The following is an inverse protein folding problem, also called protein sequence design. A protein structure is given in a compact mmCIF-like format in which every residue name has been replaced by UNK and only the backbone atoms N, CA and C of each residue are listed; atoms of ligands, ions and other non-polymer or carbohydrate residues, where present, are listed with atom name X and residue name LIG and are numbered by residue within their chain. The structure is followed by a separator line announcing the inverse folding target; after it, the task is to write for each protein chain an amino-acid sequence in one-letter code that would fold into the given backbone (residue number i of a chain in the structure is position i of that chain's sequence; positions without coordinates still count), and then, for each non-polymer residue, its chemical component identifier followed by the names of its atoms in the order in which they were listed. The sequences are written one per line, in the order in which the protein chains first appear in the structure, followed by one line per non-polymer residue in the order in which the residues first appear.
data_IF_615930261135
#
_entry.id   IF_615930261135
#
_cell.length_a   1.000
_cell.length_b   1.000
_cell.length_c   1.000
_cell.angle_alpha   90.00
_cell.angle_beta   90.00
_cell.angle_gamma   90.00
#
_symmetry.space_group_name_H-M   'P 1'
#
loop_
_entity.id
_entity.type
_entity.pdbx_description
1 polymer ?
#
# COMPACT_ATOMS: atom_id res chain seq x y z
N UNK A 1 -21.40 -2.09 2.06
CA UNK A 1 -20.24 -1.18 1.34
C UNK A 1 -19.69 -2.25 0.14
N UNK A 2 -19.19 -2.07 -0.46
CA UNK A 2 -18.27 -2.85 -1.70
C UNK A 2 -16.89 -2.65 -1.05
N UNK A 3 -16.04 -3.76 -1.13
CA UNK A 3 -14.78 -3.81 -1.11
C UNK A 3 -13.58 -4.49 -1.69
N UNK A 4 -12.73 -3.94 -2.23
CA UNK A 4 -11.83 -4.25 -3.11
C UNK A 4 -10.63 -4.24 -2.40
N UNK A 5 -10.17 -5.58 -2.25
CA UNK A 5 -8.80 -5.45 -1.51
C UNK A 5 -7.66 -5.77 -2.88
N UNK A 6 -6.49 -5.62 -2.99
CA UNK A 6 -5.73 -5.11 -4.30
C UNK A 6 -4.44 -5.82 -3.47
N UNK A 7 -4.03 -6.86 -4.09
CA UNK A 7 -2.41 -7.13 -3.43
C UNK A 7 -2.95 -7.78 -1.86
N UNK A 8 -4.10 -8.80 -2.77
CA UNK A 8 -5.00 -9.71 -1.06
C UNK A 8 -3.97 -10.82 -0.51
N UNK A 9 -2.87 -11.42 -1.20
CA UNK A 9 -2.25 -12.18 -0.69
C UNK A 9 -2.98 -13.60 -0.05
N UNK A 10 -2.70 -14.10 1.23
CA UNK A 10 -3.65 -14.87 2.15
C UNK A 10 -4.97 -14.72 2.37
N UNK A 11 -5.66 -13.48 2.08
CA UNK A 11 -6.95 -12.88 1.87
C UNK A 11 -7.18 -12.06 3.72
N UNK A 12 -6.49 -12.46 4.07
CA UNK A 12 -6.70 -11.92 5.66
C UNK A 12 -8.18 -10.36 5.64
N UNK A 13 -7.49 -9.34 4.90
CA UNK A 13 -8.59 -8.09 5.01
C UNK A 13 -9.05 -8.27 4.14
N UNK A 14 -9.52 -9.44 3.35
CA UNK A 14 -10.81 -9.25 2.47
C UNK A 14 -12.05 -10.17 3.23
N UNK A 15 -11.32 -11.51 4.03
CA UNK A 15 -12.44 -12.01 5.24
C UNK A 15 -12.82 -11.11 6.60
N UNK A 16 -11.60 -10.31 6.61
CA UNK A 16 -12.11 -9.21 8.16
C UNK A 16 -13.15 -8.43 7.14
N UNK A 17 -12.92 -8.14 5.94
CA UNK A 17 -13.94 -7.18 5.41
C UNK A 17 -15.35 -7.69 5.66
N UNK A 18 -15.46 -9.13 4.89
CA UNK A 18 -16.73 -9.56 4.77
C UNK A 18 -17.22 -9.87 5.77
N UNK A 19 -16.46 -10.28 7.64
CA UNK A 19 -17.00 -10.38 8.56
C UNK A 19 -17.49 -9.21 9.69
N UNK A 20 -17.26 -8.03 8.92
CA UNK A 20 -17.09 -6.95 9.04
C UNK A 20 -18.88 -6.64 8.31
N UNK A 21 -19.55 -7.21 7.22
CA UNK A 21 -20.50 -6.61 6.83
C UNK A 21 -20.14 -6.40 5.59
N UNK A 22 -18.85 -6.63 5.07
CA UNK A 22 -19.12 -5.96 3.42
C UNK A 22 -20.15 -6.79 2.56
N UNK A 23 -20.86 -6.19 1.85
CA UNK A 23 -21.91 -6.19 0.62
C UNK A 23 -21.28 -7.80 -0.17
N UNK A 24 -20.31 -7.14 -0.88
CA UNK A 24 -19.55 -7.77 -1.40
C UNK A 24 -17.77 -7.50 -1.40
N UNK A 25 -17.07 -8.40 -1.69
CA UNK A 25 -15.96 -8.00 -1.52
C UNK A 25 -14.73 -8.90 -2.67
N UNK A 26 -13.88 -8.01 -3.52
CA UNK A 26 -13.57 -8.78 -4.26
C UNK A 26 -11.43 -8.81 -4.02
N UNK A 27 -10.93 -9.75 -3.90
CA UNK A 27 -9.52 -9.90 -3.59
C UNK A 27 -8.97 -10.00 -4.92
N UNK A 28 -8.14 -9.16 -4.98
CA UNK A 28 -7.18 -9.23 -6.11
C UNK A 28 -5.81 -9.52 -5.79
N UNK A 29 -4.88 -10.56 -6.98
CA UNK A 29 -3.55 -10.17 -6.62
C UNK A 29 -3.06 -11.29 -7.51
N UNK A 30 -1.55 -11.25 -8.33
CA UNK A 30 -0.88 -11.39 -9.24
C UNK A 30 0.05 -12.58 -9.28
N UNK A 31 1.14 -11.01 -8.59
CA UNK A 31 2.16 -11.60 -7.74
C UNK A 31 2.89 -12.96 -7.10
N UNK A 32 2.04 -13.27 -5.48
CA UNK A 32 1.66 -13.79 -4.64
C UNK A 32 0.72 -15.36 -5.47
N UNK A 33 -0.21 -14.91 -6.28
CA UNK A 33 -1.11 -16.11 -6.59
C UNK A 33 -0.74 -16.80 -7.70
N UNK A 34 0.29 -15.84 -8.85
CA UNK A 34 0.53 -16.57 -10.19
C UNK A 34 1.77 -17.44 -10.56
N UNK A 35 2.12 -17.12 -8.87
CA UNK A 35 3.88 -18.17 -8.82
C UNK A 35 5.19 -17.88 -9.09
N UNK A 36 5.36 -16.28 -9.20
CA UNK A 36 6.27 -15.48 -9.75
C UNK A 36 7.31 -14.87 -8.24
N UNK A 37 6.19 -15.12 -7.35
CA UNK A 37 6.51 -14.76 -5.82
C UNK A 37 6.48 -15.79 -5.14
N UNK A 38 5.41 -16.05 -4.06
CA UNK A 38 5.28 -17.28 -2.86
C UNK A 38 4.69 -18.14 -3.56
N UNK A 39 4.31 -18.26 -4.74
CA UNK A 39 4.21 -18.88 -5.75
C UNK A 39 2.67 -19.95 -5.39
N UNK A 40 1.46 -19.42 -4.38
CA UNK A 40 0.42 -20.19 -4.86
C UNK A 40 -0.51 -19.40 -3.40
N UNK A 41 -1.81 -19.93 -4.38
CA UNK A 41 -2.90 -18.78 -3.74
C UNK A 41 -3.84 -20.31 -2.93
N UNK A 42 -2.41 -21.24 -2.39
CA UNK A 42 -3.23 -22.21 -1.24
C UNK A 42 -3.54 -21.89 -0.18
N UNK A 43 -3.22 -20.43 0.68
CA UNK A 43 -3.46 -19.74 1.27
C UNK A 43 -5.26 -19.24 2.09
N UNK A 44 -5.00 -18.57 0.60
CA UNK A 44 -6.36 -17.91 0.35
C UNK A 44 -7.36 -19.17 0.39
N UNK A 45 -6.81 -20.08 -0.58
CA UNK A 45 -8.26 -21.15 -0.96
C UNK A 45 -8.08 -22.18 0.37
N UNK A 46 -7.08 -22.22 1.37
CA UNK A 46 -7.84 -22.76 2.40
C UNK A 46 -8.39 -22.06 3.73
N UNK A 47 -7.82 -20.60 3.66
CA UNK A 47 -9.14 -19.63 4.55
C UNK A 47 -10.18 -19.86 3.86
N UNK A 48 -10.37 -19.10 2.71
CA UNK A 48 -11.72 -19.11 2.17
C UNK A 48 -12.80 -20.57 2.76
N UNK A 49 -11.86 -21.87 2.36
CA UNK A 49 -12.86 -22.88 2.63
C UNK A 49 -13.25 -23.15 4.36
N UNK A 50 -11.97 -22.25 5.11
CA UNK A 50 -12.22 -22.74 6.50
C UNK A 50 -13.37 -21.99 6.74
N UNK A 51 -13.61 -20.73 6.79
CA UNK A 51 -14.15 -19.76 7.12
C UNK A 51 -16.03 -19.56 6.60
N UNK A 52 -15.94 -20.53 5.64
CA UNK A 52 -16.96 -20.59 4.66
C UNK A 52 -17.51 -19.50 3.74
N UNK A 53 -16.63 -18.61 3.63
CA UNK A 53 -15.89 -17.35 3.07
C UNK A 53 -17.01 -16.83 1.47
N UNK A 54 -17.49 -15.96 1.12
CA UNK A 54 -18.25 -15.77 0.02
C UNK A 54 -17.48 -14.83 -1.04
N UNK A 55 -16.30 -14.22 -0.43
CA UNK A 55 -15.43 -13.84 -1.14
C UNK A 55 -14.83 -13.72 -2.24
N UNK A 56 -15.25 -13.01 -3.56
CA UNK A 56 -14.85 -13.23 -4.78
C UNK A 56 -13.53 -12.99 -5.00
N UNK A 57 -12.34 -13.75 -6.16
CA UNK A 57 -11.20 -13.51 -6.31
C UNK A 57 -11.14 -13.48 -7.88
N UNK A 58 -9.95 -12.66 -7.80
CA UNK A 58 -9.36 -12.52 -9.73
C UNK A 58 -7.95 -12.37 -9.49
N UNK A 59 -7.11 -13.37 -9.82
CA UNK A 59 -6.09 -13.42 -10.30
C UNK A 59 -5.78 -12.16 -11.66
N UNK A 60 -5.29 -10.70 -11.41
CA UNK A 60 -4.72 -9.85 -12.11
C UNK A 60 -3.60 -8.62 -11.07
N UNK A 61 -2.92 -7.89 -12.82
CA UNK A 61 -2.05 -7.16 -11.76
C UNK A 61 -2.68 -6.21 -11.71
N UNK A 62 -1.59 -5.28 -10.77
CA UNK A 62 -2.41 -4.02 -10.31
C UNK A 62 -2.40 -3.16 -11.33
N UNK A 63 -1.25 -2.80 -12.22
CA UNK A 63 -1.58 -2.01 -14.11
C UNK A 63 -2.74 -2.71 -14.39
N UNK A 64 -3.08 -3.26 -15.09
CA UNK A 64 -4.03 -3.92 -15.49
C UNK A 64 -5.67 -3.70 -14.77
N UNK A 65 -5.95 -3.39 -13.71
CA UNK A 65 -7.11 -3.21 -12.57
C UNK A 65 -7.73 -2.13 -13.44
N UNK A 66 -8.68 -2.25 -13.94
CA UNK A 66 -9.77 -0.97 -14.28
C UNK A 66 -11.33 -1.11 -14.73
N UNK A 67 -12.05 0.07 -14.40
CA UNK A 67 -13.79 -0.44 -13.92
C UNK A 67 -13.89 -1.37 -14.81
N UNK A 68 -13.86 -1.37 -16.19
CA UNK A 68 -14.17 -2.51 -16.71
C UNK A 68 -13.76 -3.73 -16.46
N UNK A 69 -12.93 -4.44 -15.91
CA UNK A 69 -12.71 -5.67 -15.58
C UNK A 69 -13.05 -5.79 -14.07
N UNK A 70 -13.10 -5.35 -12.79
CA UNK A 70 -13.34 -5.34 -11.52
C UNK A 70 -14.29 -4.28 -11.16
N UNK A 71 -14.85 -3.18 -11.85
CA UNK A 71 -15.71 -2.23 -11.60
C UNK A 71 -15.17 -1.46 -10.90
N UNK A 72 -16.39 -0.49 -9.87
CA UNK A 72 -16.27 0.39 -9.02
C UNK A 72 -16.64 0.17 -7.46
N UNK A 73 -15.80 0.27 -6.10
CA UNK A 73 -15.96 -0.38 -4.79
C UNK A 73 -16.40 0.99 -3.73
N UNK A 74 -16.53 1.13 -2.88
CA UNK A 74 -16.81 2.17 -2.16
C UNK A 74 -15.62 2.26 -1.37
N UNK A 75 -15.15 1.31 -0.60
CA UNK A 75 -13.36 1.09 -0.90
C UNK A 75 -12.99 0.18 -1.15
N UNK A 76 -11.33 0.80 -1.30
CA UNK A 76 -10.51 -0.04 -1.90
C UNK A 76 -9.21 -0.19 -1.00
N UNK A 77 -8.74 -1.25 -0.48
CA UNK A 77 -7.54 -1.87 0.55
C UNK A 77 -6.63 -1.70 -0.62
N UNK A 78 -5.11 -0.76 -0.92
CA UNK A 78 -3.57 -1.36 -1.19
C UNK A 78 -3.03 -0.81 -0.07
N UNK A 79 -2.91 -2.18 0.13
CA UNK A 79 -1.73 -2.54 1.95
C UNK A 79 -0.91 -3.35 1.63
N UNK A 80 0.43 -2.46 1.86
CA UNK A 80 1.91 -3.08 1.49
C UNK A 80 1.90 -3.85 0.14
N UNK A 81 1.90 -2.86 -0.61
CA UNK A 81 1.92 -3.11 -2.31
C UNK A 81 2.58 -2.17 -3.31
N UNK A 82 2.18 -0.47 -2.56
CA UNK A 82 2.89 0.47 -3.37
C UNK A 82 4.17 0.66 -3.68
N UNK A 83 4.87 0.09 -2.55
CA UNK A 83 6.64 -0.05 -2.66
C UNK A 83 7.38 -0.88 -3.09
N UNK A 84 6.25 -1.98 -3.87
CA UNK A 84 6.77 -2.79 -4.69
C UNK A 84 6.53 -2.81 -6.23
N UNK A 85 5.76 -1.77 -6.62
CA UNK A 85 5.49 -1.09 -8.13
C UNK A 85 6.43 -0.58 -8.43
N UNK A 86 6.94 -1.02 -9.63
CA UNK A 86 8.17 0.15 -10.07
C UNK A 86 7.54 1.31 -11.13
N UNK A 87 5.91 1.39 -11.24
CA UNK A 87 5.22 2.17 -11.95
C UNK A 87 4.34 2.89 -10.55
N UNK A 88 4.97 3.29 -9.34
CA UNK A 88 4.20 3.74 -8.59
C UNK A 88 2.95 4.97 -8.87
N UNK A 89 3.06 5.69 -9.41
CA UNK A 89 2.10 6.66 -9.93
C UNK A 89 1.05 6.42 -10.75
N UNK A 90 1.44 5.39 -11.44
CA UNK A 90 0.35 4.26 -12.40
C UNK A 90 -0.78 3.57 -12.22
N UNK A 91 0.43 2.54 -10.53
CA UNK A 91 -0.46 1.81 -10.15
C UNK A 91 -1.38 2.97 -9.23
N UNK A 92 -1.32 3.79 -8.92
CA UNK A 92 -2.17 4.94 -7.62
C UNK A 92 -2.85 5.77 -8.86
N UNK A 93 -3.23 5.34 -10.13
CA UNK A 93 -4.01 5.98 -11.33
C UNK A 93 -5.39 4.65 -11.44
N UNK A 94 -4.88 3.70 -11.77
CA UNK A 94 -5.47 2.50 -11.47
C UNK A 94 -5.94 2.32 -10.15
N UNK A 95 -5.37 2.12 -9.00
CA UNK A 95 -6.23 2.51 -7.65
C UNK A 95 -7.36 3.17 -7.89
N UNK A 96 -7.02 4.49 -8.04
CA UNK A 96 -7.94 5.59 -8.46
C UNK A 96 -9.49 5.43 -9.03
N UNK A 97 -9.13 4.83 -10.60
CA UNK A 97 -10.38 4.50 -11.54
C UNK A 97 -11.29 3.75 -10.72
N UNK A 98 -11.21 2.32 -9.97
CA UNK A 98 -11.76 1.68 -9.60
C UNK A 98 -12.70 2.48 -7.72
N UNK A 99 -11.95 3.59 -7.37
CA UNK A 99 -11.96 3.80 -5.73
C UNK A 99 -13.14 4.40 -5.95
N UNK A 100 -14.60 4.40 -5.43
CA UNK A 100 -15.75 5.30 -5.40
C UNK A 100 -15.90 6.10 -4.11
N UNK A 101 -15.39 5.57 -3.33
CA UNK A 101 -15.64 6.92 -2.06
C UNK A 101 -14.02 6.79 -1.15
N UNK A 102 -13.52 6.05 -0.78
CA UNK A 102 -12.46 5.55 -0.05
C UNK A 102 -11.01 4.72 -0.18
N UNK A 103 -9.79 5.63 -0.66
CA UNK A 103 -8.95 4.21 -0.58
C UNK A 103 -8.09 4.19 1.05
N UNK A 104 -8.04 2.88 1.42
CA UNK A 104 -6.80 2.71 2.55
C UNK A 104 -6.26 2.24 2.12
N UNK A 105 -4.90 3.09 1.90
CA UNK A 105 -3.36 2.83 1.58
C UNK A 105 -2.43 2.51 2.42
N UNK A 106 -1.41 1.49 2.77
CA UNK A 106 -0.37 1.50 3.58
C UNK A 106 0.51 1.19 3.27
N UNK A 107 1.98 1.71 3.14
CA UNK A 107 3.15 1.31 2.35
C UNK A 107 4.62 1.58 3.26
N UNK A 108 5.06 0.99 2.71
CA UNK A 108 6.92 1.83 3.61
C UNK A 108 6.88 3.32 3.31
N UNK A 109 7.57 3.85 3.82
CA UNK A 109 8.23 5.33 3.27
C UNK A 109 9.45 4.95 4.11
N UNK A 110 10.33 6.08 3.81
CA UNK A 110 11.93 6.37 4.29
C UNK A 110 11.81 8.19 3.68
N UNK A 111 12.85 8.29 4.30
CA UNK A 111 13.36 9.53 4.05
C UNK A 111 12.55 10.99 4.90
N UNK A 112 11.90 9.92 6.15
CA UNK A 112 11.21 11.03 7.19
C UNK A 112 11.89 12.56 7.33
N UNK A 113 12.59 12.97 7.58
CA UNK A 113 13.17 13.91 7.63
C UNK A 113 13.64 14.84 6.42
N UNK A 114 13.29 14.46 5.19
CA UNK A 114 13.83 15.02 4.25
C UNK A 114 12.66 16.11 3.95
N UNK A 115 12.14 17.64 3.64
CA UNK A 115 11.46 18.00 3.17
C UNK A 115 11.22 18.08 1.64
N UNK A 116 10.12 18.40 1.18
CA UNK A 116 9.36 18.05 0.35
C UNK A 116 9.21 16.37 -0.40
N UNK A 117 8.45 16.38 -1.93
CA UNK A 117 7.67 15.40 -1.66
C UNK A 117 9.30 13.93 -2.70
N UNK A 118 9.81 13.61 -1.69
CA UNK A 118 11.12 13.10 -2.58
C UNK A 118 10.75 11.24 -2.41
N UNK A 119 11.29 10.13 -2.99
CA UNK A 119 11.48 9.06 -2.79
C UNK A 119 12.24 8.29 -3.17
N UNK A 120 13.03 7.45 -1.84
CA UNK A 120 14.86 6.97 -2.71
C UNK A 120 14.24 5.61 -3.03
N UNK A 121 15.11 5.20 -3.82
CA UNK A 121 14.91 3.70 -5.47
C UNK A 121 16.46 3.02 -4.34
N UNK A 122 15.38 1.67 -4.50
CA UNK A 122 16.33 0.70 -3.66
C UNK A 122 16.62 -0.12 -5.07
N UNK A 123 17.82 -0.39 -5.33
CA UNK A 123 18.30 -1.21 -6.27
C UNK A 123 18.07 -3.13 -6.66
N UNK A 124 18.40 -3.26 -5.43
CA UNK A 124 18.94 -4.31 -4.80
C UNK A 124 18.18 -4.88 -3.48
N UNK A 125 18.40 -5.31 -2.71
CA UNK A 125 17.75 -6.44 -1.38
C UNK A 125 17.88 -5.54 0.19
N UNK A 126 18.00 -3.73 -0.18
CA UNK A 126 19.16 -3.12 0.60
C UNK A 126 17.18 -2.94 1.65
N UNK A 127 16.07 -3.19 1.21
CA UNK A 127 15.14 -2.72 2.23
C UNK A 127 14.91 -4.15 2.34
N UNK A 128 14.80 -4.71 3.94
CA UNK A 128 14.23 -6.02 4.31
C UNK A 128 14.85 -7.11 3.64
N UNK A 129 16.43 -7.03 3.07
CA UNK A 129 16.40 -8.18 2.38
C UNK A 129 15.62 -8.98 1.16
N UNK A 130 14.81 -7.86 0.45
CA UNK A 130 13.74 -8.44 -0.08
C UNK A 130 14.00 -7.46 -1.92
N UNK A 131 14.31 -8.14 -2.97
CA UNK A 131 14.50 -7.47 -4.15
C UNK A 131 13.52 -7.01 -5.27
N UNK A 132 12.29 -7.36 -4.07
CA UNK A 132 10.92 -6.53 -4.75
C UNK A 132 10.53 -5.35 -4.58
N UNK A 133 11.41 -4.70 -3.59
CA UNK A 133 11.22 -3.36 -2.83
C UNK A 133 11.55 -2.51 -3.52
N UNK A 134 11.09 -1.52 -4.33
CA UNK A 134 11.63 -0.59 -5.55
C UNK A 134 12.20 0.72 -4.94
N UNK A 135 11.04 1.15 -4.10
CA UNK A 135 10.54 2.48 -3.99
C UNK A 135 10.72 2.64 -1.95
N UNK A 136 11.13 3.79 -1.75
CA UNK A 136 10.34 4.35 0.07
C UNK A 136 9.91 5.76 -0.30
N UNK A 137 9.15 5.92 -0.39
CA UNK A 137 8.28 7.58 -0.87
C UNK A 137 8.82 8.10 0.88
N UNK A 138 8.76 9.44 0.71
CA UNK A 138 8.32 9.88 2.40
C UNK A 138 6.71 10.07 2.30
N UNK A 139 6.56 10.85 3.53
CA UNK A 139 4.95 10.96 3.72
C UNK A 139 4.26 11.82 2.59
N UNK A 140 5.28 13.38 2.42
CA UNK A 140 4.73 13.79 1.57
C UNK A 140 4.77 13.71 -0.14
N UNK A 141 5.68 12.77 -0.58
CA UNK A 141 5.48 12.17 -1.78
C UNK A 141 4.52 11.31 -2.11
N UNK A 142 3.95 10.22 -1.11
CA UNK A 142 2.48 9.62 -1.10
C UNK A 142 1.83 10.77 -1.11
N UNK A 143 0.91 11.58 0.18
CA UNK A 143 0.12 12.71 -0.23
C UNK A 143 0.25 13.23 -1.52
N UNK A 144 1.30 13.83 -1.82
CA UNK A 144 1.48 14.49 -3.30
C UNK A 144 0.75 13.55 -4.44
N UNK A 145 1.34 12.80 -4.26
CA UNK A 145 0.98 11.09 -5.37
C UNK A 145 -0.77 11.06 -5.24
N UNK A 146 -0.98 10.93 -4.14
CA UNK A 146 -2.74 10.68 -3.87
C UNK A 146 -3.34 11.69 -4.45
N UNK A 147 -2.90 13.32 -4.26
CA UNK A 147 -4.03 13.79 -4.88
C UNK A 147 -3.29 14.82 -6.46
N UNK A 148 -2.65 14.07 -6.55
CA UNK A 148 -1.77 14.05 -8.05
C UNK A 148 -2.82 13.20 -9.07
N UNK A 149 -3.23 12.01 -8.58
CA UNK A 149 -3.93 11.30 -9.10
C UNK A 149 -5.47 11.29 -9.13
N UNK A 150 -5.82 12.35 -8.28
CA UNK A 150 -7.34 13.08 -8.18
C UNK A 150 -8.29 13.02 -6.52
N UNK A 151 -6.95 12.80 -5.37
CA UNK A 151 -8.28 12.13 -4.19
C UNK A 151 -8.13 13.71 -3.73
N UNK A 152 -9.23 14.04 -3.02
CA UNK A 152 -9.43 15.28 -3.01
C UNK A 152 -8.59 15.75 -1.04
N UNK A 153 -9.03 14.73 -0.76
CA UNK A 153 -8.39 14.54 0.88
C UNK A 153 -7.81 13.43 1.25
N UNK A 154 -6.50 13.39 1.96
CA UNK A 154 -5.37 12.34 2.67
C UNK A 154 -5.40 12.76 3.82
N UNK A 155 -5.46 11.72 4.88
CA UNK A 155 -5.15 12.01 6.35
C UNK A 155 -4.55 10.70 6.35
N UNK A 156 -3.36 10.78 7.16
CA UNK A 156 -2.31 9.47 7.93
C UNK A 156 -3.09 9.50 9.25
N UNK A 157 -3.37 8.28 9.41
CA UNK A 157 -4.26 7.85 10.71
C UNK A 157 -3.32 6.88 11.33
N UNK A 158 -2.12 5.97 11.00
CA UNK A 158 -1.10 5.21 11.71
C UNK A 158 -0.06 5.45 10.66
N UNK A 159 1.12 5.14 11.88
CA UNK A 159 2.86 5.03 11.86
C UNK A 159 3.12 4.14 12.51
N UNK A 160 4.16 3.04 12.01
CA UNK A 160 4.86 2.21 12.89
C UNK A 160 6.29 2.01 12.24
N UNK A 161 6.97 2.00 12.99
CA UNK A 161 7.03 2.28 14.50
C UNK A 161 6.83 4.09 14.55
N UNK A 162 6.59 4.22 15.84
CA UNK A 162 6.19 5.97 16.18
C UNK A 162 7.52 6.98 15.60
N UNK A 163 7.65 6.99 14.53
CA UNK A 163 8.94 8.23 14.43
C UNK A 163 8.71 9.46 14.03
N UNK A 164 8.82 10.88 15.02
CA UNK A 164 8.64 12.23 14.88
C UNK A 164 9.17 12.48 13.13
N UNK A 165 8.03 12.57 12.47
CA UNK A 165 8.59 12.84 10.83
C UNK A 165 8.96 14.35 10.39
N UNK A 166 7.87 15.65 11.72
CA UNK A 166 8.21 17.01 12.11
C UNK A 166 8.82 17.18 12.35
N UNK A 167 10.24 17.41 12.36
CA UNK A 167 10.72 17.86 13.11
C UNK A 167 10.60 19.47 12.75
N UNK A 168 10.13 20.31 13.42
CA UNK A 168 10.07 21.80 13.36
C UNK A 168 10.68 22.45 12.49
N UNK A 169 10.71 23.90 12.01
CA UNK A 169 11.43 24.17 11.53
C UNK A 169 12.26 25.16 12.31
N UNK A 170 14.03 24.60 12.11
CA UNK A 170 14.58 25.30 13.23
C UNK A 170 15.24 24.07 13.71
N UNK A 171 15.25 22.86 13.96
CA UNK A 171 16.86 21.81 14.52
C UNK A 171 17.30 21.44 13.27
N UNK A 172 18.00 21.52 12.78
CA UNK A 172 19.75 21.65 12.16
C UNK A 172 20.33 20.90 13.03
N UNK A 173 19.74 19.07 13.50
CA UNK A 173 20.69 18.42 13.99
C UNK A 173 22.17 18.08 13.10
N UNK A 174 23.06 18.70 12.95
CA UNK A 174 24.39 18.52 12.88
C UNK A 174 24.47 16.87 13.14
N UNK A 175 24.46 15.70 12.60
CA UNK A 175 24.24 14.36 12.68
C UNK A 175 25.18 13.74 11.75
N UNK A 176 26.63 13.67 12.29
CA UNK A 176 27.85 12.63 11.69
C UNK A 176 27.01 11.49 11.07
N UNK A 177 27.33 11.54 9.51
CA UNK A 177 26.36 10.56 8.69
C UNK A 177 26.73 9.22 8.29
N UNK A 178 27.18 8.67 10.11
CA UNK A 178 27.36 6.99 9.76
C UNK A 178 27.47 6.11 11.02
N UNK A 179 26.22 6.47 11.58
CA UNK A 179 25.18 5.92 12.24
C UNK A 179 23.97 5.03 12.47
N UNK A 180 24.21 4.25 12.07
CA UNK A 180 23.30 2.87 11.55
C UNK A 180 21.82 2.86 12.36
N UNK A 181 21.64 3.66 13.39
CA UNK A 181 20.47 4.25 14.54
C UNK A 181 19.54 5.22 13.69
N UNK A 182 20.14 6.00 13.01
CA UNK A 182 19.49 7.35 11.89
C UNK A 182 19.26 6.94 11.13
N UNK A 183 19.87 6.01 10.01
CA UNK A 183 18.94 4.62 8.60
C UNK A 183 17.64 4.36 9.97
N UNK A 184 17.54 3.93 10.46
CA UNK A 184 16.23 3.35 11.08
C UNK A 184 15.44 4.32 11.41
N UNK A 185 15.66 5.31 12.29
CA UNK A 185 14.60 6.22 12.50
C UNK A 185 13.72 6.96 11.41
N UNK A 186 14.66 7.11 10.00
CA UNK A 186 14.02 7.75 8.69
C UNK A 186 12.99 6.69 8.07
N UNK A 187 12.75 5.67 8.63
CA UNK A 187 11.71 3.97 8.00
C UNK A 187 10.56 4.12 9.19
N UNK A 188 9.64 4.30 7.90
CA UNK A 188 8.57 3.25 8.91
C UNK A 188 7.38 3.02 7.48
N UNK A 189 6.00 2.19 8.13
CA UNK A 189 5.18 1.84 7.52
C UNK A 189 3.76 2.89 8.11
N UNK A 190 3.31 3.66 7.22
CA UNK A 190 2.23 4.17 6.99
C UNK A 190 0.96 3.99 6.87
N UNK A 191 -0.22 4.31 7.25
CA UNK A 191 -1.16 4.02 6.92
C UNK A 191 -2.04 5.47 6.59
N UNK A 192 -2.31 5.82 5.01
CA UNK A 192 -2.88 6.83 4.57
C UNK A 192 -4.64 6.31 4.06
N UNK A 193 -5.32 7.02 5.21
CA UNK A 193 -7.04 7.24 4.41
C UNK A 193 -7.07 8.35 3.25
N UNK A 194 -7.30 8.35 2.50
CA UNK A 194 -7.65 9.29 0.38
C UNK A 194 -8.79 8.66 0.62
N UNK A 195 -10.00 10.04 0.14
CA UNK A 195 -11.41 10.60 -0.05
C UNK A 195 -11.42 10.98 -1.64
N UNK A 196 -12.39 10.33 -2.40
CA UNK A 196 -12.79 11.13 -3.43
C UNK A 196 -13.38 12.29 -3.48
#
# INVERSE_FOLDING_TARGET
MTVLDIGAWDGFFSFEAERRGAKRVLATDSFCWGGEGWGTKAGFELARKALNSRVEDMEIDVLDICRDKVGVFDIVLFLGVLYHMRHPLLALERVFSVTGNQLILETHVDMLLTEGPVMKFYPGAELANDPTNWWGPNPVAVETMLKTVGFRSVKIVSQWPVVPYKVGKGVRLKIKKHWPFFQKIQQSRMVFHAWR
#
